data_IF_080926675787
#
_entry.id   IF_080926675787
#
_cell.length_a   1.000
_cell.length_b   1.000
_cell.length_c   1.000
_cell.angle_alpha   90.00
_cell.angle_beta   90.00
_cell.angle_gamma   90.00
#
_symmetry.space_group_name_H-M   'P 1'
#
loop_
_entity.id
_entity.type
_entity.pdbx_description
1 polymer ?
#
# COMPACT_ATOMS: atom_id res chain seq x y z
N UNK A 1 -0.86 -9.93 7.44
CA UNK A 1 0.21 -11.18 8.05
C UNK A 1 -0.19 -11.18 9.85
N UNK A 2 -0.97 -9.84 10.23
CA UNK A 2 -0.92 -10.25 12.01
C UNK A 2 -2.30 -11.55 12.18
N UNK A 3 -1.92 -11.49 13.64
CA UNK A 3 -2.60 -12.46 14.09
C UNK A 3 -3.72 -11.79 14.31
N UNK A 4 -5.07 -12.15 13.71
CA UNK A 4 -6.58 -11.36 14.36
C UNK A 4 -6.83 -11.27 15.34
N UNK A 5 -6.51 -12.80 16.21
CA UNK A 5 -6.64 -13.25 17.79
C UNK A 5 -5.79 -12.29 18.53
N UNK A 6 -4.87 -11.45 17.87
CA UNK A 6 -4.09 -10.81 19.08
C UNK A 6 -3.24 -9.38 18.25
N UNK A 7 -4.07 -9.21 17.92
CA UNK A 7 -4.10 -7.88 16.80
C UNK A 7 -3.40 -6.67 17.21
N UNK A 8 -4.17 -6.48 18.66
CA UNK A 8 -3.17 -5.39 19.39
C UNK A 8 -1.70 -5.44 19.83
N UNK A 9 -1.37 -6.85 20.53
CA UNK A 9 -0.06 -7.28 20.78
C UNK A 9 0.54 -7.06 19.26
N UNK A 10 0.07 -7.43 18.21
CA UNK A 10 0.89 -7.64 16.66
C UNK A 10 0.65 -6.16 16.46
N UNK A 11 -0.05 -5.21 16.73
CA UNK A 11 0.13 -3.58 16.56
C UNK A 11 1.20 -3.45 17.21
N UNK A 12 1.38 -3.69 18.79
CA UNK A 12 2.71 -3.14 19.85
C UNK A 12 3.88 -3.79 19.42
N UNK A 13 3.85 -4.91 18.67
CA UNK A 13 4.99 -5.57 18.48
C UNK A 13 5.64 -5.00 17.02
N UNK A 14 4.95 -4.05 16.34
CA UNK A 14 5.67 -3.06 15.45
C UNK A 14 5.76 -1.72 15.27
N UNK A 15 5.41 -1.26 16.56
CA UNK A 15 5.27 -0.02 17.21
C UNK A 15 6.73 0.83 16.64
N UNK A 16 7.36 0.27 16.13
CA UNK A 16 8.80 0.91 15.53
C UNK A 16 8.80 1.26 14.07
N UNK A 17 7.32 0.65 13.51
CA UNK A 17 7.40 1.21 11.94
C UNK A 17 6.76 2.48 11.81
N UNK A 18 6.98 2.88 10.88
CA UNK A 18 6.39 4.05 9.97
C UNK A 18 4.67 4.37 9.75
N UNK A 19 4.38 3.18 9.39
CA UNK A 19 3.19 3.27 8.87
C UNK A 19 2.40 1.85 9.19
N UNK A 20 1.06 1.37 9.77
CA UNK A 20 0.31 0.32 9.66
C UNK A 20 -0.05 0.08 8.12
N UNK A 21 -0.11 -0.99 7.40
CA UNK A 21 -0.53 -0.89 5.79
C UNK A 21 -1.43 -1.96 6.07
N UNK A 22 -2.76 -1.44 5.32
CA UNK A 22 -4.26 -2.18 5.75
C UNK A 22 -4.58 -2.91 4.34
N UNK A 23 -4.63 -3.99 4.31
CA UNK A 23 -5.29 -4.65 2.92
C UNK A 23 -6.61 -5.11 3.27
N UNK A 24 -7.30 -4.52 1.93
CA UNK A 24 -9.21 -4.70 1.77
C UNK A 24 -9.16 -5.40 0.49
N UNK A 25 -9.65 -6.62 0.69
CA UNK A 25 -10.13 -7.18 -0.57
C UNK A 25 -11.52 -7.77 -0.31
N UNK A 26 -12.35 -7.31 -1.08
CA UNK A 26 -13.53 -7.62 -1.40
C UNK A 26 -14.18 -9.10 -2.13
N UNK A 27 -13.18 -9.93 -2.82
CA UNK A 27 -13.76 -11.33 -3.28
C UNK A 27 -13.95 -10.57 -4.76
N UNK A 28 -14.30 -9.30 -5.61
CA UNK A 28 -14.25 -8.96 -6.70
C UNK A 28 -13.21 -8.52 -7.70
N UNK A 29 -12.18 -7.51 -7.31
CA UNK A 29 -11.54 -7.46 -7.91
C UNK A 29 -10.02 -8.63 -7.63
N UNK A 30 -9.99 -9.45 -6.53
CA UNK A 30 -9.32 -9.82 -6.11
C UNK A 30 -9.82 -11.35 -5.91
N UNK A 31 -9.61 -12.60 -5.46
CA UNK A 31 -9.99 -13.94 -5.49
C UNK A 31 -9.85 -14.27 -4.23
N UNK A 32 -10.08 -12.83 -3.50
CA UNK A 32 -9.95 -13.24 -2.24
C UNK A 32 -10.84 -12.25 -1.10
N UNK A 33 -11.24 -12.49 0.16
CA UNK A 33 -11.79 -11.38 1.06
C UNK A 33 -11.10 -11.14 2.20
N UNK A 34 -10.63 -9.97 2.56
CA UNK A 34 -10.20 -9.85 4.25
C UNK A 34 -11.38 -9.29 4.95
N UNK A 35 -11.28 -8.37 4.90
CA UNK A 35 -11.84 -7.06 6.29
C UNK A 35 -12.21 -5.73 5.79
N UNK A 36 -13.00 -4.95 6.48
CA UNK A 36 -13.53 -3.61 6.23
C UNK A 36 -13.49 -2.59 7.05
N UNK A 37 -13.82 -1.49 7.17
CA UNK A 37 -14.53 -0.60 8.10
C UNK A 37 -14.26 -0.53 9.66
N UNK A 38 -15.16 -1.84 9.80
CA UNK A 38 -15.17 -2.09 11.30
C UNK A 38 -13.78 -2.58 11.93
N UNK A 39 -13.05 -3.14 11.42
CA UNK A 39 -11.21 -3.45 11.66
C UNK A 39 -10.30 -2.28 11.50
N UNK A 40 -10.73 -1.66 10.09
CA UNK A 40 -9.56 -0.31 10.14
C UNK A 40 -10.19 0.77 11.36
N UNK A 41 -11.45 0.87 11.56
CA UNK A 41 -11.68 1.91 13.02
C UNK A 41 -11.00 1.18 14.02
N UNK A 42 -11.00 0.02 14.41
CA UNK A 42 -10.44 -0.55 15.58
C UNK A 42 -8.98 -0.47 15.63
N UNK A 43 -8.56 -0.55 14.76
CA UNK A 43 -6.80 -0.18 14.60
C UNK A 43 -6.63 1.40 15.16
N UNK A 44 -7.66 2.24 14.14
CA UNK A 44 -7.04 3.42 14.37
C UNK A 44 -7.20 4.13 15.44
N UNK A 45 -8.36 3.13 16.67
CA UNK A 45 -8.47 3.89 17.70
C UNK A 45 -7.61 2.74 18.72
N UNK A 46 -6.78 1.75 18.69
CA UNK A 46 -5.65 1.29 19.29
C UNK A 46 -4.63 1.88 19.42
N UNK A 47 -4.16 2.25 17.89
CA UNK A 47 -2.86 2.75 17.48
C UNK A 47 -3.17 4.43 17.30
N UNK A 48 -1.93 5.35 17.25
CA UNK A 48 -1.45 6.38 16.72
C UNK A 48 -0.97 6.47 15.40
N UNK A 49 -0.47 5.17 14.83
CA UNK A 49 0.29 4.95 13.72
C UNK A 49 -0.35 5.46 12.30
N UNK A 50 0.53 6.13 11.50
CA UNK A 50 0.16 6.46 10.03
C UNK A 50 -0.63 5.27 9.49
N UNK A 51 -2.01 5.31 9.37
CA UNK A 51 -3.22 3.79 8.92
C UNK A 51 -2.90 4.07 7.01
N UNK A 52 -2.31 3.18 6.79
CA UNK A 52 -1.89 2.92 5.15
C UNK A 52 -3.21 2.36 4.52
N UNK A 53 -3.58 2.62 3.94
CA UNK A 53 -5.10 1.77 3.30
C UNK A 53 -5.30 1.37 2.10
N UNK A 54 -4.81 0.27 1.83
CA UNK A 54 -4.48 -0.20 0.61
C UNK A 54 -6.12 -1.18 -0.28
N UNK A 55 -7.03 -0.55 -0.81
CA UNK A 55 -8.56 -1.16 -1.46
C UNK A 55 -8.18 -1.89 -2.86
N UNK A 56 -7.90 -2.77 -2.36
CA UNK A 56 -8.27 -3.95 -3.76
C UNK A 56 -9.53 -4.70 -3.91
N UNK A 57 -10.41 -3.40 -4.29
CA UNK A 57 -12.05 -3.88 -4.45
C UNK A 57 -12.20 -3.01 -5.90
N UNK A 58 -13.63 -3.52 -6.57
CA UNK A 58 -14.14 -3.23 -7.76
C UNK A 58 -14.59 -1.90 -6.98
N UNK A 59 -14.44 -0.67 -7.97
CA UNK A 59 -15.29 0.76 -8.04
C UNK A 59 -15.43 1.45 -6.40
N UNK A 60 -13.80 1.74 -6.18
CA UNK A 60 -13.23 2.35 -4.77
C UNK A 60 -13.93 3.16 -4.28
N UNK A 61 -14.29 4.37 -4.76
CA UNK A 61 -14.85 5.58 -4.55
C UNK A 61 -15.95 5.64 -4.21
N UNK A 62 -16.56 4.51 -4.34
CA UNK A 62 -18.24 4.27 -3.41
C UNK A 62 -17.75 4.32 -2.00
N UNK A 63 -16.69 3.91 -1.61
CA UNK A 63 -15.85 3.94 -0.18
C UNK A 63 -14.74 4.26 0.82
N UNK A 64 -14.83 5.50 -0.31
CA UNK A 64 -13.27 6.18 0.28
C UNK A 64 -13.56 6.96 1.69
N UNK A 65 -15.11 7.59 1.78
CA UNK A 65 -15.68 8.12 2.72
C UNK A 65 -15.63 7.00 3.83
N UNK A 66 -16.26 6.14 3.89
CA UNK A 66 -16.43 5.72 4.91
C UNK A 66 -14.85 4.50 5.46
N UNK A 67 -14.10 4.59 4.79
CA UNK A 67 -12.33 4.29 5.34
C UNK A 67 -12.05 5.64 5.81
N UNK A 68 -11.90 6.66 5.41
CA UNK A 68 -11.55 8.13 5.71
C UNK A 68 -12.25 8.24 6.87
N UNK A 69 -13.91 8.23 7.53
CA UNK A 69 -14.51 7.79 8.36
C UNK A 69 -13.88 6.92 9.90
N UNK A 70 -13.25 5.65 8.97
CA UNK A 70 -12.80 4.43 9.82
C UNK A 70 -11.14 4.60 10.33
N UNK A 71 -10.65 5.82 9.68
CA UNK A 71 -9.48 6.50 10.42
C UNK A 71 -8.25 6.22 9.45
N UNK A 72 -8.63 6.40 8.15
CA UNK A 72 -7.17 5.78 7.14
C UNK A 72 -6.66 7.03 7.04
N UNK A 73 -5.58 7.26 6.84
CA UNK A 73 -4.82 8.34 6.62
C UNK A 73 -3.54 9.02 5.29
N UNK A 74 -3.99 7.84 4.47
CA UNK A 74 -3.60 7.48 3.25
C UNK A 74 -4.77 6.18 2.49
N UNK A 75 -5.24 6.65 0.98
CA UNK A 75 -6.30 5.46 0.65
C UNK A 75 -5.31 5.28 -0.65
N UNK A 76 -5.01 4.11 -1.07
CA UNK A 76 -4.31 3.75 -2.32
C UNK A 76 -5.65 2.79 -3.19
N UNK A 77 -5.97 3.24 -4.16
CA UNK A 77 -6.97 2.63 -5.33
C UNK A 77 -5.99 2.08 -6.49
N UNK A 78 -6.54 0.66 -7.02
CA UNK A 78 -5.75 0.17 -7.90
C UNK A 78 -6.79 0.87 -9.43
N UNK A 79 -5.67 1.16 -10.61
CA UNK A 79 -5.64 2.07 -11.88
C UNK A 79 -7.29 0.82 -12.18
N UNK A 80 -6.77 -0.03 -12.12
CA UNK A 80 -7.28 -1.17 -12.93
C UNK A 80 -8.85 -1.76 -12.20
N UNK A 81 -9.41 -1.26 -10.84
CA UNK A 81 -10.18 -1.49 -9.78
C UNK A 81 -11.63 -1.07 -10.94
N UNK A 82 -11.36 0.34 -11.57
CA UNK A 82 -12.71 1.00 -12.23
C UNK A 82 -11.98 1.59 -13.66
N UNK A 83 -12.77 2.29 -14.69
CA UNK A 83 -12.43 3.42 -15.20
C UNK A 83 -11.31 4.17 -15.08
N UNK A 84 -11.07 5.25 -16.30
CA UNK A 84 -10.66 6.43 -15.85
C UNK A 84 -11.53 7.39 -14.74
N UNK A 85 -12.73 7.88 -15.41
CA UNK A 85 -13.31 8.19 -14.77
C UNK A 85 -13.83 7.99 -13.26
N UNK A 86 -13.68 6.44 -13.01
CA UNK A 86 -14.00 6.31 -11.25
C UNK A 86 -12.89 6.47 -10.54
N UNK A 87 -11.61 6.17 -11.61
CA UNK A 87 -10.37 6.53 -10.44
C UNK A 87 -10.60 8.88 -10.17
N UNK A 88 -11.05 9.42 -11.01
CA UNK A 88 -11.02 10.69 -10.69
C UNK A 88 -12.02 10.97 -9.81
N UNK A 89 -12.89 10.11 -9.96
CA UNK A 89 -13.72 10.03 -8.81
C UNK A 89 -13.52 9.79 -7.11
N UNK A 90 -12.66 8.82 -7.25
CA UNK A 90 -12.09 7.97 -6.02
C UNK A 90 -11.14 9.04 -5.25
N UNK A 91 -10.38 10.00 -6.20
CA UNK A 91 -9.16 10.83 -6.20
C UNK A 91 -9.60 12.30 -5.58
N UNK A 92 -11.12 12.74 -6.36
CA UNK A 92 -12.00 13.88 -5.60
C UNK A 92 -12.15 13.21 -4.19
N UNK A 93 -13.29 11.96 -4.13
CA UNK A 93 -13.32 11.85 -3.09
C UNK A 93 -12.64 11.98 -1.58
N UNK A 94 -11.19 11.28 -2.18
CA UNK A 94 -10.02 11.30 -0.80
C UNK A 94 -9.74 13.02 -1.05
N UNK A 95 -9.55 13.72 -1.70
CA UNK A 95 -9.23 14.93 -1.62
C UNK A 95 -10.44 16.06 -0.72
N UNK A 96 -11.79 15.19 -0.78
CA UNK A 96 -13.17 15.81 -0.14
C UNK A 96 -13.08 15.70 1.44
N UNK A 97 -12.56 14.20 1.37
CA UNK A 97 -12.58 13.43 2.70
C UNK A 97 -11.15 14.38 3.87
N UNK A 98 -10.14 14.74 2.96
CA UNK A 98 -8.75 15.27 3.91
C UNK A 98 -7.93 14.14 3.62
N UNK A 99 -7.93 13.09 3.52
CA UNK A 99 -7.14 11.90 2.89
C UNK A 99 -6.07 12.26 1.95
N UNK A 100 -5.36 11.45 2.22
CA UNK A 100 -3.87 11.27 1.46
C UNK A 100 -4.37 10.39 0.26
N UNK A 101 -3.76 10.72 -1.38
CA UNK A 101 -4.17 10.38 -2.65
C UNK A 101 -2.86 9.47 -2.94
N UNK A 102 -3.39 8.19 -2.94
CA UNK A 102 -2.60 7.56 -3.70
C UNK A 102 -3.28 6.11 -4.99
N UNK A 103 -2.83 5.85 -5.61
CA UNK A 103 -3.09 4.53 -6.62
C UNK A 103 -2.11 3.66 -7.02
N UNK A 104 -2.51 2.49 -6.88
CA UNK A 104 -1.84 1.17 -7.12
C UNK A 104 -1.96 0.97 -8.61
N UNK A 105 -0.57 0.02 -9.06
CA UNK A 105 -0.18 -0.48 -10.31
C UNK A 105 -0.38 -2.27 -9.95
N UNK A 106 -1.20 -3.03 -10.62
CA UNK A 106 -0.76 -4.77 -10.67
C UNK A 106 0.67 -4.65 -11.57
N UNK A 107 1.07 -5.80 -10.96
CA UNK A 107 2.55 -5.92 -11.93
C UNK A 107 2.27 -6.27 -13.21
N UNK A 108 1.45 -6.00 -14.62
CA UNK A 108 1.18 -5.80 -15.52
C UNK A 108 0.73 -4.59 -16.05
N UNK A 109 0.73 -3.43 -15.08
CA UNK A 109 0.09 -2.43 -15.49
C UNK A 109 1.66 -1.57 -16.05
N UNK A 110 1.35 -0.87 -16.97
CA UNK A 110 2.93 0.00 -17.79
C UNK A 110 2.77 1.47 -16.36
N UNK A 111 3.80 1.46 -16.30
CA UNK A 111 4.15 3.26 -15.30
C UNK A 111 3.68 4.00 -15.44
N UNK A 112 2.90 4.27 -16.90
CA UNK A 112 2.99 5.41 -17.54
C UNK A 112 1.42 5.65 -17.14
N UNK A 113 1.10 5.01 -17.06
CA UNK A 113 -0.65 4.75 -16.42
C UNK A 113 -0.95 5.58 -14.98
N UNK A 114 -0.05 6.13 -14.53
CA UNK A 114 0.06 6.88 -13.52
C UNK A 114 0.27 8.85 -14.07
N UNK A 115 0.62 8.93 -15.36
CA UNK A 115 0.67 10.13 -15.82
C UNK A 115 -0.59 11.03 -15.49
N UNK A 116 -1.78 10.50 -15.75
CA UNK A 116 -3.00 11.74 -16.06
C UNK A 116 -3.30 11.98 -14.14
N UNK A 117 -2.67 11.18 -13.21
CA UNK A 117 -3.19 11.54 -11.92
C UNK A 117 -2.13 11.76 -11.14
N UNK A 118 -0.75 11.70 -11.79
CA UNK A 118 0.89 12.12 -10.56
C UNK A 118 0.81 13.78 -9.58
N UNK A 119 0.61 14.38 -10.95
CA UNK A 119 0.33 15.87 -10.10
C UNK A 119 -0.18 15.80 -8.73
N UNK A 120 -1.30 15.00 -8.36
CA UNK A 120 -2.61 14.86 -7.72
C UNK A 120 -2.37 14.08 -6.78
N UNK A 121 -1.20 13.17 -6.36
CA UNK A 121 -1.00 12.16 -5.93
C UNK A 121 0.28 12.06 -4.53
N UNK A 122 -0.14 11.71 -3.64
CA UNK A 122 1.01 11.84 -2.03
C UNK A 122 1.86 10.06 -2.40
N UNK A 123 1.33 9.26 -3.23
CA UNK A 123 2.32 8.29 -3.41
C UNK A 123 1.78 7.29 -4.13
N UNK A 124 2.59 6.39 -4.74
CA UNK A 124 2.22 5.41 -5.99
C UNK A 124 2.79 4.38 -5.06
N UNK A 125 1.91 3.15 -5.26
CA UNK A 125 2.26 1.57 -4.85
C UNK A 125 2.42 0.99 -6.41
N UNK A 126 3.54 0.00 -6.14
CA UNK A 126 3.71 -0.89 -7.46
C UNK A 126 3.89 -2.07 -6.99
N UNK A 127 2.87 -2.89 -7.25
CA UNK A 127 2.80 -4.55 -6.79
C UNK A 127 4.02 -5.09 -6.86
N UNK A 128 4.30 -6.02 -6.56
CA UNK A 128 5.41 -6.70 -6.87
C UNK A 128 5.02 -8.06 -6.63
N UNK A 129 3.73 -8.44 -6.76
CA UNK A 129 3.30 -9.73 -6.57
C UNK A 129 1.86 -9.60 -7.52
N UNK A 130 1.49 -10.59 -7.39
CA UNK A 130 -0.43 -10.44 -8.15
C UNK A 130 -1.02 -10.42 -6.68
N UNK A 131 -1.96 -9.32 -6.65
CA UNK A 131 -2.60 -8.97 -6.08
C UNK A 131 -3.30 -10.37 -5.06
N UNK A 132 -3.39 -9.91 -3.62
CA UNK A 132 -4.85 -10.69 -3.59
C UNK A 132 -4.55 -11.98 -2.14
N UNK A 133 -3.31 -12.93 -2.40
CA UNK A 133 -2.26 -13.31 -1.41
C UNK A 133 -1.20 -13.06 -1.13
N UNK A 134 -1.01 -12.84 0.45
CA UNK A 134 0.54 -12.94 0.84
C UNK A 134 1.14 -14.04 0.78
N UNK A 135 2.47 -13.62 1.30
CA UNK A 135 3.43 -14.41 1.13
C UNK A 135 3.86 -15.11 0.03
N UNK A 136 3.88 -14.56 -1.33
CA UNK A 136 4.10 -14.94 -2.71
C UNK A 136 5.66 -14.19 -2.72
N UNK A 137 6.12 -15.16 -3.72
CA UNK A 137 7.80 -14.86 -3.93
C UNK A 137 7.68 -13.51 -5.08
N UNK A 138 8.76 -12.31 -4.38
CA UNK A 138 8.92 -11.31 -5.28
C UNK A 138 9.02 -11.66 -6.95
N UNK A 139 8.36 -10.76 -7.74
CA UNK A 139 8.73 -10.51 -8.99
C UNK A 139 9.66 -9.45 -9.75
N UNK A 140 10.89 -10.34 -10.08
CA UNK A 140 11.95 -9.83 -10.44
C UNK A 140 12.02 -8.27 -11.51
N UNK A 141 11.01 -8.65 -12.17
CA UNK A 141 10.99 -8.22 -13.48
C UNK A 141 9.61 -6.45 -12.73
N UNK A 142 9.55 -6.71 -12.06
CA UNK A 142 8.78 -5.19 -11.16
C UNK A 142 10.07 -4.09 -11.18
N UNK A 143 11.55 -4.57 -11.12
CA UNK A 143 12.38 -3.88 -10.21
C UNK A 143 12.25 -2.64 -11.88
N UNK A 144 12.16 -3.39 -12.88
CA UNK A 144 11.87 -1.78 -14.10
C UNK A 144 10.82 -0.96 -13.51
N UNK A 145 9.92 -1.68 -13.35
CA UNK A 145 8.35 -0.83 -12.91
C UNK A 145 8.70 0.21 -11.76
N UNK A 146 9.80 0.00 -11.13
CA UNK A 146 9.54 0.54 -9.58
C UNK A 146 10.39 1.39 -10.32
N UNK A 147 12.07 1.53 -11.31
CA UNK A 147 12.60 2.54 -11.93
C UNK A 147 11.52 3.39 -12.44
N UNK A 148 11.24 3.25 -13.19
CA UNK A 148 9.98 3.75 -14.45
C UNK A 148 9.26 4.93 -13.52
N UNK A 149 8.79 4.51 -12.73
CA UNK A 149 7.53 4.95 -11.63
C UNK A 149 8.54 6.31 -10.99
N UNK A 150 9.48 5.83 -10.53
CA UNK A 150 10.41 6.43 -9.47
C UNK A 150 10.69 7.71 -10.94
N UNK A 151 11.16 7.56 -12.14
CA UNK A 151 11.71 8.60 -13.48
C UNK A 151 10.40 9.73 -13.07
N UNK A 152 9.42 9.43 -13.42
CA UNK A 152 8.02 10.08 -14.02
C UNK A 152 7.65 10.53 -12.68
N UNK A 153 7.91 10.04 -10.95
CA UNK A 153 7.71 10.55 -9.84
C UNK A 153 8.51 11.95 -9.91
N UNK A 154 9.99 11.82 -10.16
CA UNK A 154 10.99 12.55 -9.88
C UNK A 154 11.12 13.88 -10.91
N UNK A 155 10.32 13.92 -12.31
CA UNK A 155 10.16 15.00 -13.21
C UNK A 155 8.70 15.46 -13.30
N UNK A 156 7.37 14.90 -12.50
CA UNK A 156 6.33 15.26 -12.37
C UNK A 156 5.70 15.62 -10.40
N UNK A 157 5.86 15.16 -9.93
CA UNK A 157 5.59 15.04 -8.78
C UNK A 157 6.59 14.60 -7.72
N UNK A 158 8.37 15.50 -7.04
CA UNK A 158 8.93 14.86 -6.42
C UNK A 158 8.40 14.64 -4.99
N UNK A 159 7.75 15.05 -4.59
CA UNK A 159 7.51 15.18 -3.51
C UNK A 159 6.41 13.37 -2.94
N UNK A 160 6.54 13.18 -4.11
CA UNK A 160 5.16 12.11 -4.29
C UNK A 160 6.51 10.82 -3.72
N UNK A 161 5.17 9.98 -2.96
CA UNK A 161 6.32 8.72 -2.43
C UNK A 161 5.69 8.01 -3.53
N UNK A 162 7.17 6.35 -3.56
CA UNK A 162 7.04 5.38 -4.22
C UNK A 162 6.92 4.19 -3.20
N UNK A 163 5.81 3.41 -3.00
CA UNK A 163 6.00 2.57 -2.05
C UNK A 163 5.38 0.58 -3.17
N UNK A 164 6.27 -0.13 -2.48
CA UNK A 164 6.07 -1.83 -2.78
C UNK A 164 5.39 -2.37 -2.42
N UNK A 165 4.84 -3.43 -2.60
CA UNK A 165 3.77 -4.45 -1.80
C UNK A 165 4.46 -5.75 -2.71
N UNK A 166 4.57 -6.56 -1.82
CA UNK A 166 4.88 -7.94 -2.73
C UNK A 166 6.32 -8.83 -2.31
N UNK A 167 6.33 -9.59 -1.30
CA UNK A 167 7.68 -10.17 -1.25
C UNK A 167 9.01 -9.78 -0.67
N UNK A 168 9.02 -8.62 -0.03
CA UNK A 168 9.97 -7.75 0.29
C UNK A 168 9.98 -8.32 1.75
N UNK A 169 12.19 -8.62 2.24
CA UNK A 169 12.66 -9.28 3.31
C UNK A 169 13.77 -8.53 2.70
N UNK A 170 14.71 -8.95 3.54
CA UNK A 170 16.09 -8.32 3.53
C UNK A 170 17.01 -8.55 2.32
N UNK A 171 16.63 -9.61 1.46
CA UNK A 171 17.04 -10.17 0.25
C UNK A 171 17.00 -8.35 -0.89
N UNK A 172 15.32 -8.95 -0.67
CA UNK A 172 14.86 -8.00 -1.90
C UNK A 172 14.47 -6.20 -1.68
N UNK A 173 14.60 -6.10 -0.26
CA UNK A 173 14.98 -4.50 -0.14
C UNK A 173 15.58 -3.60 -0.44
N UNK A 174 17.02 -4.26 -0.47
CA UNK A 174 18.15 -3.63 -0.91
C UNK A 174 17.92 -3.17 -2.66
N UNK A 175 17.01 -4.19 -3.23
CA UNK A 175 17.16 -4.05 -4.80
C UNK A 175 15.74 -3.30 -4.60
N UNK A 176 14.86 -2.64 -4.51
CA UNK A 176 13.70 -2.38 -4.46
C UNK A 176 14.05 -0.72 -4.15
N UNK A 177 14.89 -0.42 -2.87
CA UNK A 177 15.29 0.96 -2.52
C UNK A 177 15.90 1.53 -3.89
N UNK A 178 17.16 0.44 -4.15
CA UNK A 178 18.16 0.89 -5.39
C UNK A 178 17.65 1.15 -6.52
N UNK A 179 16.18 0.44 -7.09
CA UNK A 179 15.57 1.04 -7.74
C UNK A 179 14.53 2.70 -8.27
N UNK A 180 14.84 2.61 -6.44
CA UNK A 180 13.64 3.96 -6.20
C UNK A 180 13.04 3.90 -5.32
N UNK A 181 11.96 3.08 -4.67
CA UNK A 181 11.40 3.00 -3.22
C UNK A 181 11.95 3.56 -2.71
N UNK A 182 10.93 4.27 -1.74
CA UNK A 182 11.10 4.62 0.14
C UNK A 182 10.32 4.53 0.22
N UNK A 183 9.06 3.69 0.34
CA UNK A 183 8.17 2.87 1.46
C UNK A 183 8.32 1.75 0.98
N UNK A 184 8.18 0.99 2.01
CA UNK A 184 8.17 -0.91 1.99
C UNK A 184 7.41 -1.56 2.73
N UNK A 185 6.23 -2.38 1.82
CA UNK A 185 5.30 -3.17 2.94
C UNK A 185 6.04 -4.38 3.19
N UNK A 186 6.44 -4.95 3.86
CA UNK A 186 6.56 -6.28 4.43
C UNK A 186 5.42 -6.67 5.32
N UNK A 187 4.69 -7.66 5.29
CA UNK A 187 4.11 -8.76 5.97
C UNK A 187 4.91 -9.97 6.52
N UNK A 188 5.19 -11.30 5.48
CA UNK A 188 6.05 -12.23 6.37
C UNK A 188 6.91 -11.80 6.58
N UNK A 189 7.81 -10.79 6.03
CA UNK A 189 9.32 -10.30 6.63
C UNK A 189 9.16 -10.26 7.77
N UNK A 190 8.52 -9.43 8.52
CA UNK A 190 8.58 -8.79 9.73
C UNK A 190 7.78 -9.60 10.78
N UNK A 191 6.17 -9.93 10.24
CA UNK A 191 5.33 -10.87 11.12
C UNK A 191 6.33 -12.68 11.31
N UNK A 192 6.86 -13.10 10.51
CA UNK A 192 7.74 -14.07 10.72
C UNK A 192 8.58 -14.11 11.95
N UNK A 193 9.24 -12.96 11.92
CA UNK A 193 10.24 -13.41 13.33
C UNK A 193 9.68 -12.98 14.04
N UNK A 194 10.74 -13.70 14.93
CA UNK A 194 10.74 -13.38 16.40
C UNK A 194 10.81 -11.99 17.21
N UNK A 195 11.97 -11.09 16.79
CA UNK A 195 12.15 -9.81 17.29
C UNK A 195 11.58 -8.75 15.59
N UNK A 196 10.33 -8.55 16.22
CA UNK A 196 9.81 -7.65 14.63
C UNK A 196 10.21 -6.37 14.71
N UNK A 197 10.66 -5.71 15.92
CA UNK A 197 11.65 -4.33 15.97
C UNK A 197 12.84 -4.25 15.73
N UNK A 198 13.35 -5.61 15.56
CA UNK A 198 14.61 -6.14 14.85
C UNK A 198 14.79 -6.10 13.40
N UNK A 199 13.72 -6.25 13.06
CA UNK A 199 12.94 -7.11 11.13
C UNK A 199 13.09 -5.82 10.81
N UNK A 200 12.13 -4.89 11.51
CA UNK A 200 12.26 -3.41 10.89
C UNK A 200 13.23 -2.54 10.88
N UNK A 201 13.91 -2.26 12.26
CA UNK A 201 15.58 -1.93 11.64
C UNK A 201 16.20 -2.50 10.53
N UNK A 202 15.97 -3.47 10.27
CA UNK A 202 16.99 -4.68 9.35
C UNK A 202 16.72 -4.17 7.65
N UNK A 203 15.03 -3.77 7.49
CA UNK A 203 14.75 -3.41 6.34
C UNK A 203 14.82 -2.24 5.67
N UNK A 204 15.12 -1.22 7.53
CA UNK A 204 15.36 -0.19 7.13
C UNK A 204 16.92 0.38 6.54
N UNK A 205 17.54 -0.59 6.93
CA UNK A 205 18.92 -0.42 7.02
C UNK A 205 19.57 -0.99 5.90
N UNK A 206 18.73 -1.84 5.48
CA UNK A 206 19.01 -2.91 3.75
C UNK A 206 19.60 -1.75 2.61
#
# INVERSE_FOLDING_TARGET
>A
SADFTKLGADLDAIATADMVHFDVMDGAFVPNISYGMPICKAVNQYTDMFLDTHLMIEKPARYIEDFAKAGADLISVHLEADGPRGIEDALNEMERCGVKKAVALRPITSPKAILPYIDRLDMVLVMTVEPGFGGQSFMMDQLDVIRQCREIIDWYNPSCLLEVDGGINLKTAPLVKAAGANVLVAGSGIYGQEDRAAAIRALREA
#
